data_IF_617961570061
#
_entry.id   IF_617961570061
#
_cell.length_a   1.000
_cell.length_b   1.000
_cell.length_c   1.000
_cell.angle_alpha   90.00
_cell.angle_beta   90.00
_cell.angle_gamma   90.00
#
_symmetry.space_group_name_H-M   'P 1'
#
loop_
_entity.id
_entity.type
_entity.pdbx_description
1 polymer ?
#
# COMPACT_ATOMS: atom_id res chain seq x y z
N UNK A 1 8.33 -14.09 -17.12
CA UNK A 1 7.62 -13.25 -16.62
C UNK A 1 8.55 -13.26 -15.35
N UNK A 2 8.14 -11.74 -14.88
CA UNK A 2 9.23 -11.59 -14.09
C UNK A 2 8.99 -11.52 -12.51
N UNK A 3 9.64 -12.15 -11.78
CA UNK A 3 9.84 -12.02 -10.48
C UNK A 3 10.09 -10.53 -9.39
N UNK A 4 9.21 -9.31 -9.89
CA UNK A 4 8.53 -8.24 -8.90
C UNK A 4 7.78 -9.20 -7.92
N UNK A 5 8.32 -8.49 -6.23
CA UNK A 5 7.41 -8.80 -5.19
C UNK A 5 7.81 -9.83 -4.17
N UNK A 6 8.82 -10.44 -4.06
CA UNK A 6 8.97 -11.27 -2.64
C UNK A 6 9.05 -10.53 -1.66
N UNK A 7 10.15 -9.30 -1.23
CA UNK A 7 9.84 -8.11 -0.52
C UNK A 7 8.90 -7.28 0.02
N UNK A 8 8.38 -6.41 -1.89
CA UNK A 8 7.41 -5.64 -1.37
C UNK A 8 5.62 -6.28 -0.33
N UNK A 9 5.81 -7.99 -1.24
CA UNK A 9 4.56 -8.74 -0.85
C UNK A 9 4.86 -8.69 0.68
N UNK A 10 5.53 -8.90 1.07
CA UNK A 10 6.08 -9.66 2.80
C UNK A 10 6.20 -8.30 3.50
N UNK A 11 6.51 -7.33 3.39
CA UNK A 11 6.50 -5.40 3.66
C UNK A 11 5.01 -5.74 3.51
N UNK A 12 4.31 -5.43 2.68
CA UNK A 12 2.55 -4.97 2.70
C UNK A 12 1.90 -6.06 3.82
N UNK A 13 2.33 -7.46 3.35
CA UNK A 13 1.67 -8.10 5.06
C UNK A 13 1.97 -7.80 6.32
N UNK A 14 2.94 -7.54 6.40
CA UNK A 14 3.48 -6.69 7.72
C UNK A 14 3.22 -5.70 8.07
N UNK A 15 2.58 -4.81 7.47
CA UNK A 15 1.91 -3.43 7.68
C UNK A 15 0.57 -3.55 7.85
N UNK A 16 -0.02 -4.17 6.71
CA UNK A 16 -1.61 -4.46 6.66
C UNK A 16 -2.01 -5.44 7.94
N UNK A 17 -0.83 -6.25 8.67
CA UNK A 17 -1.17 -6.72 9.66
C UNK A 17 -1.07 -6.30 11.16
N UNK A 18 -1.08 -4.67 10.84
CA UNK A 18 -1.09 -3.80 12.03
C UNK A 18 -2.72 -3.75 12.49
N UNK A 19 -2.99 -4.32 14.04
CA UNK A 19 -4.51 -4.01 13.91
C UNK A 19 -4.99 -3.30 14.37
N UNK A 20 -4.15 -1.57 14.79
CA UNK A 20 -5.10 -0.30 14.21
C UNK A 20 -5.02 0.19 12.52
N UNK A 21 -4.24 -0.32 12.15
CA UNK A 21 -4.46 0.21 10.62
C UNK A 21 -5.40 -0.68 9.90
N UNK A 22 -5.87 -2.38 10.40
CA UNK A 22 -7.21 -3.21 10.17
C UNK A 22 -8.60 -2.62 10.76
N UNK A 23 -8.20 -1.84 12.05
CA UNK A 23 -9.52 -1.40 12.51
C UNK A 23 -9.86 0.47 11.90
N UNK A 24 -8.68 0.98 11.01
CA UNK A 24 -8.63 2.41 10.80
C UNK A 24 -9.45 1.83 9.19
N UNK A 25 -8.83 1.11 8.71
CA UNK A 25 -9.35 0.92 7.24
C UNK A 25 -10.70 -0.24 7.10
N UNK A 26 -11.11 -0.81 7.93
CA UNK A 26 -12.25 -1.69 8.27
C UNK A 26 -12.01 -2.84 7.22
N UNK A 27 -10.30 -3.53 6.95
CA UNK A 27 -10.34 -4.71 5.91
C UNK A 27 -9.52 -5.36 6.72
N UNK A 28 -9.59 -6.82 5.96
CA UNK A 28 -9.24 -7.94 6.06
C UNK A 28 -7.88 -8.49 5.51
N UNK A 29 -6.30 -8.20 6.29
CA UNK A 29 -5.32 -8.21 5.53
C UNK A 29 -5.37 -9.82 4.96
N UNK A 30 -6.02 -10.65 5.19
CA UNK A 30 -6.22 -11.98 4.27
C UNK A 30 -6.72 -12.19 2.88
N UNK A 31 -7.35 -10.95 2.32
CA UNK A 31 -7.95 -10.28 1.18
C UNK A 31 -6.87 -9.83 0.31
N UNK A 32 -5.81 -9.55 0.55
CA UNK A 32 -4.54 -8.48 0.39
C UNK A 32 -3.68 -9.81 0.15
N UNK A 33 -2.90 -10.59 -0.76
CA UNK A 33 -1.81 -11.37 -0.94
C UNK A 33 -0.41 -10.60 -2.08
N UNK A 34 -1.16 -9.73 -2.53
CA UNK A 34 0.10 -9.38 -3.54
C UNK A 34 -0.13 -7.58 -3.40
N UNK A 35 0.95 -6.67 -3.68
CA UNK A 35 0.98 -5.18 -4.03
C UNK A 35 0.47 -4.83 -4.81
N UNK A 36 -0.22 -5.87 -6.53
CA UNK A 36 -0.95 -5.27 -7.36
C UNK A 36 -2.13 -5.36 -6.68
N UNK A 37 -2.75 -6.34 -6.19
CA UNK A 37 -4.16 -6.36 -5.64
C UNK A 37 -4.57 -5.14 -4.70
N UNK A 38 -2.93 -4.98 -3.97
CA UNK A 38 -3.74 -3.52 -2.85
C UNK A 38 -3.43 -2.38 -3.39
N UNK A 39 -2.65 -2.12 -4.71
CA UNK A 39 -2.71 -0.81 -5.33
C UNK A 39 -4.05 -0.54 -6.35
N UNK A 40 -5.14 -1.79 -6.49
CA UNK A 40 -6.38 -1.74 -7.20
C UNK A 40 -7.47 -1.85 -6.03
N UNK A 41 -7.06 -2.04 -5.32
CA UNK A 41 -8.27 -2.11 -3.94
C UNK A 41 -9.16 -0.66 -3.86
N UNK A 42 -10.25 -0.86 -3.49
CA UNK A 42 -11.33 0.03 -3.39
C UNK A 42 -10.93 0.32 -1.89
N UNK A 43 -10.37 0.08 -1.10
CA UNK A 43 -9.78 0.47 0.85
C UNK A 43 -8.79 1.38 0.35
N UNK A 44 -9.51 2.60 0.86
CA UNK A 44 -8.63 3.92 0.53
C UNK A 44 -6.99 3.69 1.32
N UNK A 45 -7.21 2.81 3.18
CA UNK A 45 -6.52 2.32 3.21
C UNK A 45 -4.89 1.77 2.91
N UNK A 46 -5.83 0.00 2.03
CA UNK A 46 -4.98 -0.77 1.73
C UNK A 46 -4.09 -0.09 0.42
N UNK A 47 -4.94 0.61 -0.23
CA UNK A 47 -4.56 1.22 -1.73
C UNK A 47 -3.22 2.24 -1.32
N UNK A 48 -3.65 3.29 0.11
CA UNK A 48 -2.43 4.20 -0.01
C UNK A 48 -1.04 3.35 0.97
N UNK A 49 -1.26 2.03 1.54
CA UNK A 49 0.20 1.85 1.77
C UNK A 49 0.54 0.85 0.51
N UNK A 50 0.30 0.28 -0.40
CA UNK A 50 0.68 -0.22 -1.29
C UNK A 50 1.16 0.77 -2.37
N UNK A 51 0.89 1.88 -2.29
CA UNK A 51 1.40 2.97 -3.25
C UNK A 51 2.70 3.34 -2.53
N UNK A 52 2.68 3.57 -0.91
CA UNK A 52 3.93 3.93 -0.24
C UNK A 52 4.70 3.28 -0.76
N UNK A 53 4.74 1.49 -0.46
CA UNK A 53 5.62 0.72 -0.99
C UNK A 53 5.99 0.43 -2.11
N UNK A 54 5.26 0.97 -3.13
CA UNK A 54 5.64 0.85 -4.73
C UNK A 54 6.50 2.37 -4.82
N UNK A 55 6.58 2.97 -4.36
CA UNK A 55 7.38 4.14 -4.54
C UNK A 55 8.29 4.06 -4.26
N UNK A 56 8.64 3.63 -2.82
CA UNK A 56 9.93 2.66 -1.42
C UNK A 56 10.78 2.29 -2.87
N UNK A 57 10.37 1.29 -3.93
CA UNK A 57 11.30 0.11 -4.30
C UNK A 57 11.44 0.69 -5.83
N UNK A 58 10.45 2.28 -5.92
CA UNK A 58 10.96 2.72 -7.31
C UNK A 58 12.45 3.77 -6.46
N UNK A 59 12.57 3.74 -5.67
CA UNK A 59 13.40 4.68 -5.18
C UNK A 59 13.39 6.26 -4.91
N UNK A 60 11.81 6.23 -4.98
CA UNK A 60 11.38 7.77 -4.98
C UNK A 60 11.97 8.12 -3.20
N UNK A 61 11.89 9.90 -3.61
CA UNK A 61 12.19 10.79 -2.46
C UNK A 61 10.86 10.35 -1.28
N UNK A 62 11.44 10.90 -0.22
CA UNK A 62 10.32 10.52 0.47
C UNK A 62 9.54 12.17 0.80
N UNK A 63 9.82 13.19 -0.43
CA UNK A 63 8.93 13.98 -0.75
C UNK A 63 8.44 14.03 -1.72
N UNK A 64 8.70 13.08 -3.08
CA UNK A 64 7.55 12.40 -3.94
C UNK A 64 7.04 11.50 -3.30
N UNK A 65 6.78 10.64 -2.42
CA UNK A 65 5.92 9.88 -1.86
C UNK A 65 5.27 10.71 -1.18
N UNK A 66 5.49 11.61 -0.33
CA UNK A 66 4.31 12.36 0.44
C UNK A 66 3.59 13.31 -0.31
N UNK A 67 4.19 13.57 -1.85
CA UNK A 67 3.38 14.51 -2.94
C UNK A 67 2.32 13.74 -3.52
N UNK A 68 2.74 12.44 -3.69
CA UNK A 68 2.00 11.61 -4.61
C UNK A 68 0.72 10.77 -3.76
N UNK A 69 1.45 10.38 -2.18
CA UNK A 69 0.24 9.81 -1.28
C UNK A 69 -0.64 11.13 -1.15
N UNK A 70 -0.63 12.21 -0.68
CA UNK A 70 -1.74 13.26 -0.56
C UNK A 70 -2.17 13.59 -1.23
N UNK A 71 -1.91 13.95 -3.10
CA UNK A 71 -2.44 14.07 -3.84
C UNK A 71 -3.35 12.62 -3.86
N UNK A 72 -3.15 11.47 -4.18
CA UNK A 72 -3.97 10.39 -3.59
C UNK A 72 -5.42 10.70 -2.81
N UNK A 73 -4.86 10.89 -1.93
CA UNK A 73 -5.72 11.10 -0.73
C UNK A 73 -6.83 12.11 -0.69
N UNK A 74 -5.93 13.27 -1.41
CA UNK A 74 -7.24 14.50 -1.13
C UNK A 74 -8.30 14.38 -2.54
N UNK A 75 -8.10 13.38 -3.53
CA UNK A 75 -9.15 13.35 -4.69
C UNK A 75 -9.71 11.77 -4.14
N UNK A 76 -9.68 11.19 -3.26
CA UNK A 76 -10.63 9.85 -2.91
C UNK A 76 -11.20 10.48 -1.51
N UNK A 77 -11.13 11.09 -0.68
CA UNK A 77 -11.91 11.35 0.61
C UNK A 77 -12.75 12.33 -0.01
#
# INVERSE_FOLDING_TARGET
MAHYNNNSNRILQAVLADEKLIEFGEYNPADYQSLDEALVSDNLVVNTVARIINEVNEESSSREIYNMVTTYLKNNI
#
